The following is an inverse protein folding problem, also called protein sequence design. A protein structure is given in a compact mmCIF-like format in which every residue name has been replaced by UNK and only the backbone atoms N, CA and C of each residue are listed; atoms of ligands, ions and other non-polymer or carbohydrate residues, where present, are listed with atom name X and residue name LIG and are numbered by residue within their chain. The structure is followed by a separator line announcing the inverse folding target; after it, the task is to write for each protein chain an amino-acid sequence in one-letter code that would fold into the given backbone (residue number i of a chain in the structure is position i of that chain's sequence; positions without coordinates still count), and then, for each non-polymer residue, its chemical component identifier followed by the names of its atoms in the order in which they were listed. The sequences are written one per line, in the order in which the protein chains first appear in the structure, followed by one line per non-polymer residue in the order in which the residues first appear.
data_IF_563409858104
#
_entry.id   IF_563409858104
#
_cell.length_a   1.000
_cell.length_b   1.000
_cell.length_c   1.000
_cell.angle_alpha   90.00
_cell.angle_beta   90.00
_cell.angle_gamma   90.00
#
_symmetry.space_group_name_H-M   'P 1'
#
loop_
_entity.id
_entity.type
_entity.pdbx_description
1 polymer ?
#
# COMPACT_ATOMS: atom_id res chain seq x y z
N UNK A 1 31.69 21.75 -16.47
CA UNK A 1 30.35 21.67 -15.62
C UNK A 1 29.24 22.72 -16.00
N UNK A 2 28.58 22.81 -16.72
CA UNK A 2 27.51 23.47 -16.95
C UNK A 2 26.36 22.83 -16.15
N UNK A 3 25.91 22.97 -15.35
CA UNK A 3 24.90 22.28 -14.03
C UNK A 3 23.30 23.12 -15.05
N UNK A 4 23.24 22.00 -15.63
CA UNK A 4 20.96 22.37 -15.98
C UNK A 4 20.60 22.53 -15.00
N UNK A 5 19.78 23.72 -15.06
CA UNK A 5 19.18 24.17 -13.51
C UNK A 5 18.43 23.10 -13.17
N UNK A 6 18.06 22.69 -11.94
CA UNK A 6 17.05 21.96 -11.36
C UNK A 6 15.80 22.47 -11.73
N UNK A 7 15.18 21.23 -12.57
CA UNK A 7 13.29 21.45 -13.04
C UNK A 7 13.57 21.46 -14.40
N UNK A 8 14.37 21.61 -15.52
CA UNK A 8 14.47 21.72 -17.00
C UNK A 8 14.33 20.28 -17.81
N UNK A 9 14.30 19.04 -16.97
CA UNK A 9 14.63 17.75 -17.19
C UNK A 9 13.35 16.92 -17.03
N UNK A 10 12.72 17.34 -16.12
CA UNK A 10 11.75 16.34 -15.45
C UNK A 10 11.92 16.25 -13.82
N UNK A 11 11.28 15.21 -13.11
CA UNK A 11 11.53 14.53 -11.61
C UNK A 11 10.86 12.92 -12.09
N UNK A 12 11.26 12.77 -10.44
CA UNK A 12 10.42 11.31 -10.13
C UNK A 12 9.89 11.62 -8.72
N UNK A 13 8.81 11.33 -9.11
CA UNK A 13 7.76 10.70 -7.56
C UNK A 13 7.84 9.63 -7.15
N UNK A 14 7.90 9.29 -6.35
CA UNK A 14 8.17 7.85 -5.66
C UNK A 14 6.57 8.25 -4.70
N UNK A 15 5.52 6.97 -5.07
CA UNK A 15 4.33 7.20 -3.75
C UNK A 15 4.28 5.90 -3.09
N UNK A 16 4.54 5.69 -2.04
CA UNK A 16 3.52 4.48 -1.44
C UNK A 16 2.90 4.37 -0.86
N UNK A 17 1.91 3.57 -1.24
CA UNK A 17 0.66 3.14 -0.42
C UNK A 17 0.97 1.75 0.66
N UNK A 18 0.51 2.41 2.05
CA UNK A 18 0.69 1.33 3.25
C UNK A 18 -0.44 1.45 3.74
N UNK A 19 -0.90 -0.32 3.44
CA UNK A 19 -1.79 -0.30 3.65
C UNK A 19 -2.17 -2.32 4.33
N UNK A 20 -2.72 -2.60 5.33
CA UNK A 20 -3.26 -3.65 5.78
C UNK A 20 -4.79 -3.80 5.89
N UNK A 21 -5.17 -4.98 5.59
CA UNK A 21 -6.72 -4.99 5.90
C UNK A 21 -6.92 -5.13 7.64
N UNK A 22 -8.11 -4.91 7.78
CA UNK A 22 -8.43 -4.75 9.11
C UNK A 22 -8.15 -6.54 9.54
N UNK A 23 -6.94 -7.20 10.54
CA UNK A 23 -6.71 -7.98 10.53
C UNK A 23 -6.61 -8.48 11.99
N UNK A 24 -6.57 -7.68 12.75
CA UNK A 24 -6.13 -7.56 14.07
C UNK A 24 -7.01 -8.28 14.75
N UNK A 25 -7.12 -9.35 15.46
CA UNK A 25 -7.47 -10.05 16.25
C UNK A 25 -8.74 -11.36 15.34
N UNK A 26 -8.22 -11.34 14.21
CA UNK A 26 -9.23 -11.97 13.40
C UNK A 26 -8.05 -13.29 12.63
N UNK A 27 -7.92 -14.14 13.77
CA UNK A 27 -6.65 -14.69 13.86
C UNK A 27 -5.41 -14.51 14.20
N UNK A 28 -4.28 -15.56 14.39
CA UNK A 28 -2.46 -15.03 14.52
C UNK A 28 -2.24 -15.58 13.51
N UNK A 29 -2.11 -17.13 12.89
CA UNK A 29 -1.10 -17.70 11.98
C UNK A 29 -1.90 -18.62 11.20
N UNK A 30 -1.71 -18.91 9.74
CA UNK A 30 -1.11 -18.53 8.94
C UNK A 30 -1.26 -17.19 8.73
N UNK A 31 -2.54 -16.68 8.83
CA UNK A 31 -3.38 -15.76 8.35
C UNK A 31 -3.45 -14.58 9.48
N UNK A 32 -3.94 -13.50 9.87
CA UNK A 32 -4.12 -12.49 10.69
C UNK A 32 -2.74 -11.65 11.31
N UNK A 33 -3.25 -11.36 12.56
CA UNK A 33 -2.11 -10.76 13.27
C UNK A 33 -0.74 -10.47 12.93
N UNK A 34 -0.15 -11.91 12.19
CA UNK A 34 1.41 -11.93 12.13
C UNK A 34 1.57 -11.37 10.74
N UNK A 35 0.83 -10.87 9.89
CA UNK A 35 1.06 -10.36 8.61
C UNK A 35 1.17 -8.84 8.95
N UNK A 36 0.65 -8.27 10.01
CA UNK A 36 0.55 -7.01 10.34
C UNK A 36 1.97 -6.74 11.55
N UNK A 37 2.30 -7.96 12.08
CA UNK A 37 3.67 -7.64 12.83
C UNK A 37 5.10 -8.21 11.66
N UNK A 38 5.07 -8.93 10.64
CA UNK A 38 6.17 -8.94 9.86
C UNK A 38 5.88 -8.01 9.09
N UNK A 39 4.67 -6.96 8.74
CA UNK A 39 4.68 -5.36 7.74
C UNK A 39 5.48 -4.94 8.96
N UNK A 40 5.26 -4.48 9.76
CA UNK A 40 5.60 -3.34 10.68
C UNK A 40 7.42 -4.13 10.79
N UNK A 41 7.87 -5.08 11.11
CA UNK A 41 9.31 -5.25 11.06
C UNK A 41 10.07 -5.45 9.99
N UNK A 42 9.71 -6.05 8.66
CA UNK A 42 10.30 -5.70 7.92
C UNK A 42 9.86 -4.85 6.73
N UNK A 43 9.15 -4.09 6.90
CA UNK A 43 8.79 -2.69 5.93
C UNK A 43 8.65 -1.69 6.80
N UNK A 44 7.64 -1.58 7.57
CA UNK A 44 7.51 0.21 8.59
C UNK A 44 8.24 0.35 8.82
N UNK A 45 9.03 -0.28 9.83
CA UNK A 45 9.93 0.41 10.76
C UNK A 45 11.31 0.47 9.45
N UNK A 46 12.17 0.14 8.80
CA UNK A 46 12.92 0.29 7.87
C UNK A 46 12.80 1.51 7.51
N UNK A 47 11.15 1.72 6.69
CA UNK A 47 11.42 2.63 5.85
C UNK A 47 10.89 4.01 6.22
N UNK A 48 10.09 4.21 7.83
CA UNK A 48 10.42 5.11 8.83
C UNK A 48 11.70 5.81 9.02
N UNK A 49 12.77 4.77 9.22
CA UNK A 49 14.23 5.22 9.30
C UNK A 49 14.71 6.35 7.79
N UNK A 50 14.14 5.36 6.81
CA UNK A 50 14.48 6.12 5.75
C UNK A 50 14.00 7.50 5.12
N UNK A 51 12.50 7.45 5.97
CA UNK A 51 11.82 9.03 5.91
C UNK A 51 12.52 9.87 6.87
N UNK A 52 13.11 8.97 7.83
CA UNK A 52 13.74 9.94 8.91
C UNK A 52 14.95 10.68 8.79
N UNK A 53 15.55 10.19 8.09
CA UNK A 53 16.65 10.62 7.00
C UNK A 53 16.27 11.98 6.10
N UNK A 54 15.19 11.76 5.83
CA UNK A 54 14.84 12.75 4.86
C UNK A 54 14.38 12.32 2.95
N UNK A 55 13.82 11.27 3.66
CA UNK A 55 14.14 10.92 1.62
C UNK A 55 12.41 11.46 0.98
N UNK A 56 12.45 11.99 -0.44
CA UNK A 56 11.95 13.00 -0.37
C UNK A 56 10.34 12.03 -1.15
N UNK A 57 9.75 10.95 -0.19
CA UNK A 57 8.66 10.11 -0.63
C UNK A 57 7.08 10.61 0.03
N UNK A 58 6.00 10.29 -1.05
CA UNK A 58 4.96 10.38 -0.74
C UNK A 58 4.77 9.59 -0.26
N UNK A 59 4.54 8.89 1.32
CA UNK A 59 3.65 7.94 1.58
C UNK A 59 1.71 8.55 2.15
N UNK A 60 1.10 7.60 1.70
CA UNK A 60 -0.35 7.14 1.86
C UNK A 60 -0.15 6.35 2.83
N UNK A 61 -1.07 6.37 3.99
CA UNK A 61 -1.33 5.63 5.19
C UNK A 61 -2.90 4.96 5.25
N UNK A 62 -3.59 4.03 4.99
CA UNK A 62 -4.86 3.69 4.89
C UNK A 62 -5.63 3.84 6.46
N UNK A 63 -6.89 4.62 6.50
CA UNK A 63 -7.07 5.01 7.51
C UNK A 63 -7.69 3.38 8.67
N UNK A 64 -7.92 2.17 7.91
CA UNK A 64 -7.77 0.92 8.47
C UNK A 64 -6.60 0.66 9.01
N UNK A 65 -5.54 0.69 8.47
CA UNK A 65 -4.10 0.15 8.94
C UNK A 65 -4.41 1.00 10.24
N UNK A 66 -4.21 2.52 10.32
CA UNK A 66 -4.17 3.39 11.30
C UNK A 66 -5.08 2.78 12.82
N UNK A 67 -6.32 2.62 12.17
CA UNK A 67 -7.26 1.46 13.48
C UNK A 67 -6.30 1.23 14.04
N UNK A 68 -5.73 -0.18 13.63
CA UNK A 68 -5.33 -0.84 14.09
C UNK A 68 -4.10 -0.58 14.63
N UNK A 69 -3.57 0.00 14.32
CA UNK A 69 -2.40 0.35 14.94
C UNK A 69 -2.30 1.35 16.30
N UNK A 70 -3.35 2.56 16.31
CA UNK A 70 -3.87 2.71 17.49
C UNK A 70 -4.73 1.54 18.74
N UNK A 71 -4.97 0.68 18.43
CA UNK A 71 -5.19 -0.06 19.29
C UNK A 71 -4.59 -0.48 20.77
N UNK A 72 -4.83 -0.42 22.05
CA UNK A 72 -3.91 -0.15 23.08
C UNK A 72 -3.16 -1.66 23.29
N UNK A 73 -3.64 -2.91 22.70
CA UNK A 73 -2.77 -4.64 22.60
C UNK A 73 -2.12 -4.19 21.98
N UNK A 74 -1.70 -3.26 20.84
CA UNK A 74 -1.01 -3.64 20.00
C UNK A 74 0.43 -3.92 19.84
N UNK A 75 0.79 -2.63 21.18
CA UNK A 75 2.50 -2.51 21.52
C UNK A 75 2.72 -4.16 22.34
N UNK A 76 2.12 -3.93 23.13
CA UNK A 76 2.84 -5.81 24.02
C UNK A 76 2.57 -7.25 22.97
N UNK A 77 1.02 -6.90 21.99
CA UNK A 77 1.44 -7.98 21.16
C UNK A 77 2.70 -8.13 19.73
N UNK A 78 2.61 -6.85 19.10
CA UNK A 78 3.94 -6.92 18.44
C UNK A 78 5.39 -7.31 19.20
N UNK A 79 5.56 -6.23 19.98
CA UNK A 79 6.62 -6.66 21.25
C UNK A 79 6.86 -8.16 21.59
N UNK A 80 5.66 -9.12 22.00
CA UNK A 80 5.85 -10.15 22.33
C UNK A 80 6.55 -11.08 20.81
N UNK A 81 5.86 -11.09 19.84
CA UNK A 81 6.30 -11.81 18.57
C UNK A 81 7.93 -11.17 18.16
N UNK A 82 8.12 -9.79 18.21
CA UNK A 82 9.94 -9.23 17.87
C UNK A 82 10.64 -9.85 18.96
N UNK A 83 10.50 -9.77 19.98
CA UNK A 83 11.23 -10.13 21.73
C UNK A 83 11.13 -11.52 21.80
N UNK A 84 10.42 -12.21 21.56
CA UNK A 84 10.15 -13.94 22.41
C UNK A 84 9.73 -14.96 21.02
N UNK A 85 8.70 -14.42 20.12
CA UNK A 85 8.56 -15.71 19.11
C UNK A 85 9.21 -15.44 18.10
N UNK A 86 9.65 -14.52 17.61
CA UNK A 86 10.65 -14.63 16.34
C UNK A 86 12.09 -15.43 16.85
N UNK A 87 12.73 -14.68 17.64
CA UNK A 87 14.21 -15.27 18.80
C UNK A 87 13.83 -16.63 18.58
N UNK A 88 12.79 -17.30 19.04
CA UNK A 88 12.58 -18.59 19.66
C UNK A 88 12.46 -19.67 18.76
N UNK A 89 11.97 -19.00 17.43
CA UNK A 89 11.47 -19.81 16.04
C UNK A 89 13.15 -19.72 15.06
N UNK A 90 13.90 -18.60 15.22
CA UNK A 90 15.05 -18.36 14.63
C UNK A 90 15.94 -19.60 15.21
N UNK A 91 16.05 -19.72 16.66
CA UNK A 91 17.01 -20.88 17.17
C UNK A 91 16.77 -22.36 16.85
N UNK A 92 15.24 -22.51 16.79
CA UNK A 92 15.02 -23.91 16.48
C UNK A 92 15.81 -24.04 14.84
N UNK A 93 15.16 -23.15 13.47
CA UNK A 93 15.90 -23.54 12.68
C UNK A 93 17.37 -23.66 12.46
N UNK A 94 17.46 -22.56 13.15
CA UNK A 94 19.61 -22.45 13.30
C UNK A 94 20.04 -23.82 13.40
N UNK A 95 19.08 -24.49 14.86
CA UNK A 95 20.14 -25.55 15.09
C UNK A 95 19.80 -26.76 14.73
N UNK A 96 18.48 -26.48 13.57
CA UNK A 96 18.08 -27.76 12.51
C UNK A 96 19.39 -27.52 11.66
N UNK A 97 19.67 -26.36 11.40
CA UNK A 97 20.36 -26.40 9.64
C UNK A 97 22.07 -26.97 10.36
N UNK A 98 22.23 -26.27 11.93
CA UNK A 98 23.32 -27.18 12.28
C UNK A 98 24.05 -28.60 12.39
N UNK A 99 22.34 -29.20 12.52
CA UNK A 99 22.23 -31.02 12.62
C UNK A 99 22.49 -31.66 11.32
N UNK A 100 22.01 -30.55 10.24
CA UNK A 100 22.39 -31.27 8.68
C UNK A 100 23.52 -30.41 8.14
N UNK A 101 24.52 -30.05 9.06
CA UNK A 101 25.91 -29.46 8.73
C UNK A 101 26.07 -28.27 7.51
N UNK A 102 24.77 -27.31 7.01
CA UNK A 102 24.59 -26.20 6.57
C UNK A 102 24.88 -24.91 7.39
N UNK A 103 25.73 -25.02 7.39
CA UNK A 103 26.23 -23.75 8.01
C UNK A 103 25.95 -22.37 7.19
N UNK A 104 26.03 -22.37 6.03
CA UNK A 104 25.40 -21.31 4.98
C UNK A 104 24.27 -20.97 5.33
N UNK A 105 23.38 -21.64 5.79
CA UNK A 105 21.57 -21.58 6.30
C UNK A 105 21.85 -20.62 7.36
N UNK A 106 22.34 -21.21 8.30
CA UNK A 106 22.69 -20.84 9.77
C UNK A 106 22.90 -19.99 10.01
N UNK A 107 24.02 -19.56 9.27
CA UNK A 107 24.57 -17.98 8.97
C UNK A 107 23.63 -16.94 8.11
N UNK A 108 22.64 -17.28 7.13
CA UNK A 108 21.93 -16.50 6.78
C UNK A 108 20.31 -16.54 7.54
N UNK A 109 19.80 -17.27 8.64
CA UNK A 109 19.14 -16.83 9.38
C UNK A 109 19.65 -16.25 10.46
N UNK A 110 21.07 -16.23 11.23
CA UNK A 110 21.51 -15.17 12.13
C UNK A 110 21.08 -13.67 11.46
N UNK A 111 21.39 -13.90 10.15
CA UNK A 111 21.18 -12.38 9.62
C UNK A 111 19.42 -11.72 10.00
N UNK A 112 18.76 -12.75 9.70
CA UNK A 112 17.59 -12.80 9.35
C UNK A 112 16.72 -12.70 11.20
N UNK A 113 17.44 -12.93 11.88
CA UNK A 113 17.31 -12.64 13.51
C UNK A 113 17.07 -11.50 13.89
N UNK A 114 18.76 -11.30 13.34
CA UNK A 114 19.40 -9.51 13.82
C UNK A 114 18.38 -9.07 13.20
N UNK A 115 18.02 -9.03 11.67
CA UNK A 115 16.39 -8.01 11.06
C UNK A 115 15.40 -7.58 12.45
N UNK A 116 14.84 -8.97 13.17
CA UNK A 116 14.26 -8.61 14.12
C UNK A 116 14.38 -8.23 15.21
N UNK A 117 15.71 -8.46 15.82
CA UNK A 117 15.73 -7.86 16.96
C UNK A 117 16.06 -6.36 16.73
N UNK A 118 17.03 -5.82 15.88
CA UNK A 118 16.54 -3.87 15.44
C UNK A 118 15.53 -3.79 15.29
N UNK A 119 14.29 -4.44 14.56
CA UNK A 119 12.84 -3.76 14.61
C UNK A 119 12.47 -3.72 15.91
N UNK A 120 12.99 -4.68 16.86
CA UNK A 120 12.34 -4.65 18.40
C UNK A 120 12.73 -3.40 18.89
N UNK A 121 13.53 -3.13 19.15
CA UNK A 121 14.78 -2.21 19.95
C UNK A 121 14.15 -0.79 18.75
N UNK A 122 14.02 -0.80 17.65
CA UNK A 122 13.28 -0.15 16.95
C UNK A 122 11.85 0.50 17.36
N UNK A 123 11.10 -0.60 17.71
CA UNK A 123 9.54 -0.43 18.09
C UNK A 123 9.68 -0.18 19.47
N UNK A 124 10.33 -0.27 20.42
CA UNK A 124 10.68 0.11 22.09
C UNK A 124 10.96 1.35 22.30
N UNK A 125 11.90 1.94 20.75
CA UNK A 125 12.04 3.13 20.72
C UNK A 125 11.04 4.67 20.65
N UNK A 126 10.13 3.73 20.03
CA UNK A 126 8.78 4.63 19.85
C UNK A 126 7.88 4.38 20.66
N UNK A 127 7.97 3.66 21.41
CA UNK A 127 6.70 3.32 22.53
C UNK A 127 5.63 2.66 21.93
N UNK A 128 6.32 1.76 20.22
CA UNK A 128 5.29 1.53 19.54
C UNK A 128 3.88 2.36 19.00
N UNK A 129 4.43 3.72 18.80
CA UNK A 129 3.30 4.13 18.31
C UNK A 129 3.85 4.79 17.16
N UNK A 130 3.34 3.73 16.02
CA UNK A 130 4.22 4.11 14.74
C UNK A 130 3.13 5.03 13.81
N UNK A 131 2.14 5.06 14.64
CA UNK A 131 0.91 6.48 13.78
C UNK A 131 1.68 7.86 13.85
N UNK A 132 2.39 8.05 15.36
CA UNK A 132 2.77 9.13 16.06
C UNK A 132 4.22 9.29 14.82
N UNK A 133 4.71 8.45 14.55
CA UNK A 133 6.42 8.39 14.22
C UNK A 133 6.24 8.90 12.73
N UNK A 134 5.27 8.20 11.63
CA UNK A 134 4.96 8.55 10.85
C UNK A 134 4.40 9.89 10.27
N UNK A 135 3.74 10.41 11.45
CA UNK A 135 3.39 12.48 11.53
C UNK A 135 3.27 12.44 10.44
N UNK A 136 4.17 13.68 10.15
CA UNK A 136 4.34 14.51 8.89
C UNK A 136 4.78 13.86 7.70
N UNK A 137 5.21 12.49 7.71
CA UNK A 137 5.64 11.88 6.56
C UNK A 137 4.38 11.26 5.59
N UNK A 138 3.34 10.88 6.25
CA UNK A 138 2.27 10.44 5.93
C UNK A 138 1.09 11.44 5.42
N UNK A 139 1.29 11.96 4.30
CA UNK A 139 0.59 13.31 3.75
C UNK A 139 -0.63 12.43 2.95
N UNK A 140 -0.87 11.47 2.75
CA UNK A 140 -1.61 11.13 1.80
C UNK A 140 -2.96 10.17 2.40
N UNK A 141 -3.87 10.00 2.31
CA UNK A 141 -4.93 8.64 2.63
C UNK A 141 -5.58 7.63 1.90
N UNK A 142 -6.44 7.40 2.45
CA UNK A 142 -7.28 6.55 1.13
C UNK A 142 -8.68 6.29 1.95
N UNK A 143 -9.84 5.78 1.21
CA UNK A 143 -10.97 5.32 2.00
C UNK A 143 -10.87 4.63 3.42
N UNK A 144 -11.70 4.88 4.17
CA UNK A 144 -12.12 3.98 5.31
C UNK A 144 -11.08 2.99 5.29
N UNK A 145 -12.53 2.07 4.60
CA UNK A 145 -11.55 0.56 4.78
C UNK A 145 -11.00 0.06 3.22
N UNK A 146 -10.41 0.95 2.41
CA UNK A 146 -9.90 0.29 1.27
C UNK A 146 -11.11 -0.36 0.07
N UNK A 147 -12.85 0.51 0.10
CA UNK A 147 -13.56 0.10 -0.92
C UNK A 147 -13.31 0.34 -2.22
N UNK A 148 -13.26 -0.73 -3.16
CA UNK A 148 -13.26 -0.56 -4.66
C UNK A 148 -13.98 0.24 -5.37
N UNK A 149 -13.89 1.52 -5.00
CA UNK A 149 -15.02 2.91 -4.89
C UNK A 149 -15.86 2.68 -6.27
N UNK A 150 -15.30 2.30 -7.40
CA UNK A 150 -15.93 2.22 -8.76
C UNK A 150 -17.57 0.90 -8.10
N UNK A 151 -17.09 0.23 -7.72
CA UNK A 151 -18.15 -1.21 -7.45
C UNK A 151 -19.33 -0.85 -6.38
N UNK A 152 -18.93 0.45 -5.85
CA UNK A 152 -19.81 0.95 -4.69
C UNK A 152 -21.90 0.67 -5.72
N UNK A 153 -22.65 0.73 -4.71
CA UNK A 153 -23.83 0.61 -5.46
C UNK A 153 -25.10 1.99 -5.47
N UNK A 154 -23.87 2.75 -4.23
CA UNK A 154 -24.60 4.22 -4.43
C UNK A 154 -23.74 5.37 -3.98
N UNK A 155 -23.40 6.69 -4.60
CA UNK A 155 -22.93 7.76 -3.99
C UNK A 155 -22.82 7.69 -2.47
N UNK A 156 -23.30 7.35 -1.71
CA UNK A 156 -23.63 7.88 -0.42
C UNK A 156 -22.60 7.05 0.36
N UNK A 157 -22.27 5.57 -0.23
CA UNK A 157 -21.59 4.92 0.08
C UNK A 157 -20.04 5.42 -0.18
N UNK A 158 -19.77 5.99 -1.08
CA UNK A 158 -18.41 6.62 -1.85
C UNK A 158 -18.47 7.42 -0.88
N UNK A 159 -19.44 8.54 -0.67
CA UNK A 159 -19.33 9.39 0.54
C UNK A 159 -18.84 9.03 1.63
N UNK A 160 -19.30 8.09 2.05
CA UNK A 160 -18.86 7.75 3.58
C UNK A 160 -17.79 6.89 3.97
N UNK A 161 -17.18 6.28 2.57
CA UNK A 161 -16.11 5.92 2.67
C UNK A 161 -14.78 6.94 2.30
N UNK A 162 -15.04 8.06 1.53
CA UNK A 162 -14.32 9.41 1.78
C UNK A 162 -13.98 9.99 3.04
N UNK A 163 -15.00 10.96 3.23
CA UNK A 163 -15.48 11.43 4.59
C UNK A 163 -14.86 11.10 5.39
N UNK A 164 -15.31 9.45 6.28
CA UNK A 164 -14.75 8.97 7.29
C UNK A 164 -13.24 8.84 6.92
N UNK A 165 -12.60 8.22 6.15
CA UNK A 165 -11.12 8.07 5.85
C UNK A 165 -10.29 9.58 6.00
N UNK A 166 -10.97 10.19 5.23
CA UNK A 166 -10.28 11.44 4.95
C UNK A 166 -10.25 12.46 6.92
N UNK A 167 -11.24 12.37 7.65
CA UNK A 167 -11.44 12.59 8.87
C UNK A 167 -10.36 11.78 9.40
N UNK A 168 -10.52 10.37 9.36
CA UNK A 168 -9.51 9.72 10.13
C UNK A 168 -8.22 10.26 10.06
N UNK A 169 -7.57 10.58 8.65
CA UNK A 169 -5.87 10.74 8.42
C UNK A 169 -6.27 12.46 9.03
N UNK A 170 -6.78 13.10 8.58
CA UNK A 170 -6.78 14.83 9.27
C UNK A 170 -6.36 14.68 10.82
N UNK A 171 -7.51 14.11 11.46
CA UNK A 171 -7.23 13.72 13.34
C UNK A 171 -5.82 13.07 13.27
N UNK A 172 -4.83 12.17 12.68
CA UNK A 172 -3.39 11.33 13.23
C UNK A 172 -2.65 12.30 12.30
N UNK A 173 -2.61 12.71 11.25
CA UNK A 173 -1.79 13.41 9.95
C UNK A 173 -1.90 15.13 9.75
N UNK A 174 -0.62 15.86 9.87
CA UNK A 174 -0.68 17.26 8.76
C UNK A 174 0.36 17.27 8.77
N UNK A 175 0.47 18.24 7.59
CA UNK A 175 -0.62 18.73 6.94
C UNK A 175 -1.45 17.32 5.51
N UNK A 176 -2.44 18.05 5.83
CA UNK A 176 -3.24 16.89 4.46
C UNK A 176 -3.74 18.34 3.43
N UNK A 177 -3.13 17.87 2.18
CA UNK A 177 -3.19 18.79 1.45
C UNK A 177 -4.60 18.39 -0.33
N UNK A 178 -4.68 17.09 -0.01
CA UNK A 178 -5.53 16.66 -0.81
C UNK A 178 -5.20 15.77 -1.23
N UNK A 179 -4.25 14.97 -1.17
CA UNK A 179 -3.46 13.63 -1.68
C UNK A 179 -4.61 12.76 -1.27
N UNK A 180 -4.32 11.57 -2.13
CA UNK A 180 -5.29 10.16 -2.21
C UNK A 180 -5.28 9.10 -2.67
N UNK A 181 -4.87 7.94 -1.84
CA UNK A 181 -4.57 6.91 -3.01
C UNK A 181 -5.87 6.31 -2.92
N UNK A 182 -6.43 6.86 -4.14
CA UNK A 182 -7.59 5.39 -4.32
C UNK A 182 -7.43 4.00 -4.62
N UNK A 183 -8.65 3.05 -3.97
CA UNK A 183 -8.12 1.89 -3.50
C UNK A 183 -7.82 1.44 -4.90
N UNK A 184 -6.92 0.45 -5.07
CA UNK A 184 -6.25 -0.16 -6.27
C UNK A 184 -6.47 0.58 -7.23
N UNK A 185 -6.03 2.17 -7.26
CA UNK A 185 -5.93 2.95 -8.07
C UNK A 185 -6.96 3.19 -9.06
N UNK A 186 -8.54 2.12 -8.56
CA UNK A 186 -9.89 2.36 -9.41
C UNK A 186 -10.27 3.19 -9.55
N UNK A 187 -10.08 3.77 -10.82
CA UNK A 187 -10.80 5.25 -11.03
C UNK A 187 -11.97 4.68 -12.46
N UNK A 188 -12.99 5.76 -11.76
CA UNK A 188 -14.41 5.80 -13.08
C UNK A 188 -14.82 7.63 -12.73
N UNK A 189 -15.08 8.04 -14.16
CA UNK A 189 -15.24 9.29 -14.20
C UNK A 189 -16.11 10.02 -13.81
N UNK A 190 -17.01 8.99 -13.35
CA UNK A 190 -18.51 9.55 -12.72
C UNK A 190 -18.08 10.10 -11.01
N UNK A 191 -16.73 9.31 -10.52
CA UNK A 191 -16.56 9.59 -9.30
C UNK A 191 -15.65 10.94 -8.70
N UNK A 192 -15.47 11.82 -10.19
CA UNK A 192 -14.39 13.17 -9.83
C UNK A 192 -15.37 13.95 -9.03
N UNK A 193 -16.23 14.34 -9.30
CA UNK A 193 -17.09 15.58 -8.61
C UNK A 193 -17.31 14.80 -6.79
N UNK A 194 -17.29 13.47 -6.62
CA UNK A 194 -17.54 12.81 -5.58
C UNK A 194 -16.32 12.94 -4.53
N UNK A 195 -14.94 12.72 -5.52
CA UNK A 195 -13.72 12.91 -4.98
C UNK A 195 -13.47 14.67 -4.68
N UNK A 196 -13.82 15.77 -5.75
CA UNK A 196 -13.76 17.51 -5.34
C UNK A 196 -14.75 17.35 -4.46
N UNK A 197 -15.58 17.09 -4.22
CA UNK A 197 -16.36 17.52 -2.99
C UNK A 197 -16.26 16.98 -2.05
N UNK A 198 -15.21 15.70 -1.90
CA UNK A 198 -14.99 15.11 -0.40
C UNK A 198 -13.10 15.98 -0.33
N UNK A 199 -12.73 17.27 -1.49
CA UNK A 199 -11.43 18.02 -0.83
C UNK A 199 -10.19 16.85 -1.64
N UNK A 200 -10.89 16.14 -2.24
CA UNK A 200 -9.42 14.92 -3.16
C UNK A 200 -8.74 15.98 -4.33
N UNK A 201 -7.81 16.93 -4.15
CA UNK A 201 -6.73 17.17 -5.00
C UNK A 201 -5.91 16.62 -6.09
N UNK A 202 -5.32 15.59 -5.84
CA UNK A 202 -4.53 14.69 -5.99
C UNK A 202 -4.32 13.42 -5.80
N UNK A 203 -4.94 12.44 -6.89
CA UNK A 203 -4.12 11.27 -6.81
C UNK A 203 -3.66 10.10 -8.05
N UNK A 204 -3.28 8.97 -7.98
CA UNK A 204 -2.75 8.14 -8.77
C UNK A 204 -3.61 7.31 -9.50
N UNK A 205 -3.37 7.38 -11.14
CA UNK A 205 -4.80 6.43 -12.03
C UNK A 205 -3.24 5.36 -12.71
N UNK A 206 -3.97 4.55 -13.14
CA UNK A 206 -3.55 3.74 -14.31
C UNK A 206 -3.95 3.95 -15.97
N UNK A 207 -3.67 4.49 -16.44
CA UNK A 207 -4.19 5.54 -17.95
C UNK A 207 -3.81 4.49 -18.78
N UNK A 208 -2.45 3.42 -18.73
CA UNK A 208 -1.91 2.91 -19.37
C UNK A 208 -2.31 2.66 -21.08
N UNK A 209 -3.98 1.61 -20.41
CA UNK A 209 -3.79 1.20 -22.18
C UNK A 209 -4.37 2.37 -23.04
N UNK A 210 -5.15 3.49 -22.27
CA UNK A 210 -5.75 4.86 -23.08
C UNK A 210 -4.27 5.45 -23.15
N UNK A 211 -3.11 5.93 -22.83
CA UNK A 211 -2.00 6.54 -23.25
C UNK A 211 -1.20 6.12 -23.28
N UNK A 212 -1.08 5.22 -23.60
CA UNK A 212 0.29 3.97 -24.27
C UNK A 212 0.96 3.63 -23.28
N UNK A 213 1.67 2.22 -23.20
CA UNK A 213 2.94 2.14 -22.30
C UNK A 213 4.03 2.60 -22.70
N UNK A 214 4.40 3.61 -22.34
CA UNK A 214 5.91 4.30 -22.46
C UNK A 214 5.49 5.56 -23.27
N UNK A 215 4.20 5.60 -23.07
CA UNK A 215 3.58 6.89 -24.00
C UNK A 215 3.88 8.27 -22.71
N UNK A 216 4.85 9.40 -23.17
CA UNK A 216 5.34 10.31 -22.32
C UNK A 216 4.04 11.29 -22.21
N UNK A 217 2.53 11.07 -22.90
CA UNK A 217 1.41 11.49 -21.64
C UNK A 217 1.18 11.05 -20.55
N UNK A 218 1.97 9.85 -20.46
CA UNK A 218 1.59 8.95 -18.63
C UNK A 218 2.77 10.22 -17.81
N UNK A 219 3.39 11.48 -18.30
CA UNK A 219 4.85 11.70 -18.09
C UNK A 219 4.16 13.25 -17.73
N UNK A 220 2.37 13.50 -17.61
CA UNK A 220 2.03 14.98 -17.26
C UNK A 220 1.18 14.56 -16.24
N UNK A 221 0.73 15.12 -15.67
CA UNK A 221 -0.92 14.69 -15.09
C UNK A 221 -2.02 15.79 -15.50
N UNK A 222 -2.55 15.07 -15.46
CA UNK A 222 -4.19 15.49 -16.01
C UNK A 222 -5.43 15.94 -15.36
N UNK A 223 -5.64 17.25 -14.98
CA UNK A 223 -6.75 17.80 -14.36
C UNK A 223 -8.28 17.38 -15.15
N UNK A 224 -9.23 17.31 -13.94
CA UNK A 224 -10.43 16.98 -14.35
C UNK A 224 -11.22 18.37 -14.12
N UNK A 225 -12.18 18.61 -15.32
CA UNK A 225 -13.12 19.26 -15.28
C UNK A 225 -13.73 19.73 -13.85
N UNK A 226 -14.13 18.42 -13.13
CA UNK A 226 -14.68 18.66 -11.45
C UNK A 226 -13.56 19.39 -10.80
N UNK A 227 -12.10 19.24 -11.10
CA UNK A 227 -11.32 19.72 -9.96
C UNK A 227 -10.29 18.84 -9.83
N UNK A 228 -10.51 17.25 -9.49
CA UNK A 228 -9.37 16.44 -8.86
C UNK A 228 -8.33 16.49 -10.35
N UNK A 229 -6.62 16.12 -9.59
CA UNK A 229 -5.55 16.51 -10.92
C UNK A 229 -5.37 14.40 -10.72
N UNK A 230 -5.55 13.98 -11.67
CA UNK A 230 -4.87 12.03 -12.03
C UNK A 230 -3.57 12.30 -12.56
N UNK A 231 -3.42 11.82 -11.85
CA UNK A 231 -1.54 11.71 -11.79
C UNK A 231 -1.03 9.85 -12.51
N UNK A 232 -0.52 9.78 -14.11
CA UNK A 232 -0.84 8.46 -14.54
C UNK A 232 0.31 7.98 -14.06
N UNK A 233 0.70 6.49 -13.25
CA UNK A 233 1.80 5.78 -13.08
C UNK A 233 2.40 5.56 -14.41
N UNK A 234 3.46 5.53 -14.03
CA UNK A 234 4.55 5.26 -15.02
C UNK A 234 4.93 3.80 -14.95
N UNK A 235 3.86 2.60 -15.94
CA UNK A 235 4.47 1.58 -16.02
C UNK A 235 5.11 0.83 -16.62
N UNK A 236 6.46 1.41 -17.63
CA UNK A 236 7.38 0.88 -17.81
C UNK A 236 8.18 0.83 -16.71
N UNK A 237 8.51 2.15 -15.44
CA UNK A 237 8.94 2.09 -14.37
C UNK A 237 8.75 0.69 -13.25
N UNK A 238 6.99 1.06 -13.38
CA UNK A 238 6.19 0.09 -12.00
C UNK A 238 7.03 -1.02 -12.23
N UNK A 239 6.78 -1.59 -13.85
CA UNK A 239 7.51 -2.86 -14.04
C UNK A 239 8.57 -2.97 -13.62
N UNK A 240 9.39 -2.54 -13.74
CA UNK A 240 10.89 -3.02 -13.29
C UNK A 240 11.18 -3.19 -11.75
N UNK A 241 10.45 -3.21 -11.16
CA UNK A 241 10.13 -3.20 -9.94
C UNK A 241 8.77 -4.51 -9.13
N UNK A 242 7.85 -4.67 -10.02
CA UNK A 242 6.55 -5.60 -9.80
C UNK A 242 6.43 -6.18 -11.00
N UNK A 243 6.65 -6.26 -12.18
CA UNK A 243 7.04 -7.22 -13.24
C UNK A 243 7.13 -8.96 -12.89
N UNK A 244 7.05 -9.75 -13.72
CA UNK A 244 7.87 -11.06 -13.62
C UNK A 244 8.90 -10.69 -14.28
N UNK A 245 9.74 -11.07 -13.33
CA UNK A 245 11.60 -10.79 -14.09
C UNK A 245 11.79 -9.26 -13.57
N UNK A 246 11.19 -8.56 -12.88
CA UNK A 246 11.66 -7.16 -12.49
C UNK A 246 12.85 -7.53 -11.42
N UNK A 247 13.45 -6.53 -11.07
CA UNK A 247 14.34 -6.48 -10.11
C UNK A 247 14.26 -7.53 -8.81
N UNK A 248 12.99 -7.61 -8.08
CA UNK A 248 12.62 -8.28 -6.70
C UNK A 248 13.09 -9.47 -6.97
N UNK A 249 12.80 -10.43 -8.60
CA UNK A 249 13.03 -11.78 -9.46
C UNK A 249 14.86 -12.22 -9.38
N UNK A 250 15.72 -11.29 -9.08
CA UNK A 250 17.40 -11.23 -9.26
C UNK A 250 18.07 -12.43 -8.28
N UNK A 251 18.97 -12.99 -9.13
CA UNK A 251 18.76 -14.24 -8.23
C UNK A 251 20.13 -13.96 -6.83
N UNK A 252 20.43 -12.74 -6.44
CA UNK A 252 20.92 -12.59 -5.62
C UNK A 252 19.94 -12.23 -4.06
N UNK A 253 18.74 -11.77 -4.50
CA UNK A 253 17.86 -11.31 -3.79
C UNK A 253 17.46 -12.36 -3.12
N UNK A 254 16.63 -12.24 -1.07
CA UNK A 254 16.20 -12.97 -0.46
C UNK A 254 15.22 -13.89 -1.42
N UNK A 255 14.85 -15.43 -1.49
CA UNK A 255 13.36 -15.64 -1.57
C UNK A 255 12.52 -15.55 -0.65
N UNK A 256 11.73 -14.63 -1.13
CA UNK A 256 10.03 -14.89 0.08
C UNK A 256 9.22 -15.84 -0.10
N UNK A 257 9.17 -17.23 -1.16
CA UNK A 257 8.66 -18.23 -1.19
C UNK A 257 9.67 -19.20 -0.21
N UNK A 258 10.86 -19.52 -0.63
CA UNK A 258 11.93 -20.12 0.55
C UNK A 258 11.34 -20.34 1.68
N UNK A 259 11.19 -21.15 2.61
CA UNK A 259 10.29 -20.98 3.64
C UNK A 259 11.54 -22.13 4.36
N UNK A 260 12.14 -22.24 5.78
CA UNK A 260 12.24 -23.39 6.75
C UNK A 260 11.19 -23.96 7.01
N UNK A 261 11.53 -24.52 8.06
CA UNK A 261 10.38 -25.40 8.85
C UNK A 261 9.24 -24.07 9.87
N UNK A 262 9.51 -23.44 10.29
CA UNK A 262 9.33 -22.37 10.81
C UNK A 262 9.18 -20.76 10.50
N UNK A 263 8.81 -21.09 8.95
CA UNK A 263 8.65 -19.86 8.54
C UNK A 263 9.44 -18.71 8.09
N UNK A 264 11.32 -19.23 8.31
CA UNK A 264 11.86 -18.25 8.49
C UNK A 264 12.61 -18.08 6.40
N UNK A 265 13.06 -17.28 6.23
CA UNK A 265 13.97 -16.86 4.91
C UNK A 265 14.79 -17.05 4.88
N UNK A 266 15.40 -18.43 4.56
CA UNK A 266 17.12 -18.40 4.45
C UNK A 266 18.15 -18.52 2.92
N UNK A 267 17.59 -18.70 2.15
CA UNK A 267 18.03 -18.58 0.62
C UNK A 267 17.57 -17.27 -0.27
N UNK A 268 18.08 -17.50 -1.33
CA UNK A 268 18.18 -16.60 -1.99
C UNK A 268 17.59 -16.98 -3.43
N UNK A 269 17.19 -15.95 -4.60
CA UNK A 269 16.27 -16.26 -5.66
C UNK A 269 16.90 -17.61 -6.42
N UNK A 270 18.25 -17.82 -6.79
CA UNK A 270 18.87 -18.62 -6.91
C UNK A 270 19.09 -19.91 -6.23
N UNK A 271 18.38 -20.26 -5.32
CA UNK A 271 18.62 -21.37 -4.37
C UNK A 271 19.81 -21.73 -3.25
N UNK A 272 20.77 -20.57 -3.47
CA UNK A 272 22.14 -20.50 -2.68
C UNK A 272 21.49 -19.93 -0.89
N UNK A 273 22.27 -20.44 -0.32
CA UNK A 273 22.05 -19.85 0.94
C UNK A 273 21.98 -17.97 0.80
N UNK A 274 21.22 -17.51 1.60
CA UNK A 274 20.87 -15.94 1.42
C UNK A 274 22.53 -15.12 2.22
N UNK A 275 23.19 -14.41 1.27
CA UNK A 275 24.12 -13.38 0.98
C UNK A 275 23.63 -11.58 1.22
N UNK A 276 23.81 -11.39 2.59
CA UNK A 276 23.26 -9.78 2.14
C UNK A 276 24.53 -9.17 1.61
N UNK A 277 25.73 -9.34 1.68
CA UNK A 277 27.02 -8.72 0.71
C UNK A 277 26.13 -8.52 -0.62
N UNK A 278 26.04 -9.97 -1.20
CA UNK A 278 25.76 -10.37 -2.62
C UNK A 278 24.66 -9.07 -2.82
N UNK A 279 23.34 -9.63 -1.94
CA UNK A 279 22.50 -8.64 -2.20
C UNK A 279 22.46 -7.56 -1.92
N UNK A 280 22.95 -6.71 -1.41
CA UNK A 280 23.81 -5.41 -1.16
C UNK A 280 23.94 -4.43 -2.28
N UNK A 281 24.93 -5.39 -3.14
CA UNK A 281 25.65 -5.29 -4.20
C UNK A 281 24.37 -5.45 -5.91
N UNK A 282 23.75 -6.05 -5.82
CA UNK A 282 22.70 -6.34 -6.72
C UNK A 282 21.58 -5.38 -5.96
N UNK A 283 20.89 -4.84 -5.50
CA UNK A 283 20.25 -3.35 -5.09
C UNK A 283 20.76 -2.36 -5.58
N UNK A 284 22.64 -1.84 -5.63
CA UNK A 284 22.88 -1.21 -5.80
C UNK A 284 23.12 -0.94 -7.90
N UNK A 285 23.37 -1.87 -7.99
CA UNK A 285 23.44 -2.37 -9.51
C UNK A 285 21.88 -1.87 -10.22
N UNK A 286 20.88 -2.68 -9.78
CA UNK A 286 19.61 -1.97 -10.43
C UNK A 286 18.81 -0.91 -9.60
N UNK A 287 19.35 0.13 -8.84
CA UNK A 287 19.22 1.35 -8.44
C UNK A 287 19.42 2.27 -9.89
N UNK A 288 21.08 1.91 -9.98
CA UNK A 288 21.57 2.55 -11.09
C UNK A 288 20.57 2.43 -12.54
N UNK A 289 20.18 1.41 -12.98
CA UNK A 289 19.58 0.47 -13.99
C UNK A 289 18.29 1.81 -13.51
N UNK A 290 17.67 1.55 -12.84
CA UNK A 290 16.22 2.04 -12.53
C UNK A 290 16.36 3.67 -12.69
N UNK A 291 17.39 4.41 -12.30
CA UNK A 291 17.57 5.77 -12.78
C UNK A 291 18.30 5.75 -13.87
N UNK A 292 18.96 5.14 -14.46
CA UNK A 292 18.72 5.56 -16.15
C UNK A 292 17.51 5.11 -16.63
N UNK A 293 17.05 4.24 -16.59
CA UNK A 293 15.49 4.13 -17.16
C UNK A 293 14.78 5.61 -17.02
N UNK A 294 14.83 6.44 -15.33
CA UNK A 294 14.22 7.55 -15.06
C UNK A 294 15.21 8.58 -15.88
N UNK A 295 15.84 8.88 -16.24
CA UNK A 295 16.32 9.65 -17.20
C UNK A 295 16.25 9.48 -18.44
N UNK A 296 16.16 7.98 -18.91
CA UNK A 296 15.70 7.68 -20.52
C UNK A 296 14.17 8.77 -20.77
N UNK A 297 13.22 7.92 -20.02
CA UNK A 297 11.84 8.76 -20.03
C UNK A 297 11.59 10.13 -19.75
N UNK A 298 12.43 10.86 -19.13
CA UNK A 298 12.23 11.93 -18.64
C UNK A 298 12.60 12.64 -19.59
N UNK A 299 13.95 12.56 -20.33
CA UNK A 299 14.50 12.86 -21.74
C UNK A 299 13.98 12.77 -23.10
N UNK A 300 13.49 11.60 -23.15
CA UNK A 300 12.32 11.15 -24.16
C UNK A 300 11.42 11.94 -24.52
N UNK A 301 10.32 12.76 -23.19
CA UNK A 301 9.73 13.67 -22.98
C UNK A 301 9.87 14.98 -22.83
N UNK A 302 11.11 15.51 -22.87
CA UNK A 302 11.11 16.52 -23.17
C UNK A 302 10.90 17.43 -24.29
N UNK A 303 10.14 18.45 -24.22
CA UNK A 303 9.52 19.17 -25.45
C UNK A 303 8.08 18.50 -25.67
N UNK A 304 7.81 17.61 -25.17
CA UNK A 304 6.40 16.65 -25.45
C UNK A 304 5.42 17.81 -25.26
N UNK A 305 5.49 18.87 -23.58
CA UNK A 305 4.63 19.26 -23.21
C UNK A 305 4.88 19.82 -22.05
N UNK A 306 4.32 20.18 -21.01
CA UNK A 306 4.96 20.40 -19.51
C UNK A 306 6.16 19.87 -19.34
N UNK A 307 6.85 20.20 -18.42
CA UNK A 307 7.83 19.67 -17.84
C UNK A 307 7.08 18.03 -16.98
N UNK A 308 8.03 16.96 -17.35
CA UNK A 308 7.85 15.74 -17.62
C UNK A 308 7.85 14.79 -16.15
N UNK A 309 6.72 14.18 -15.40
CA UNK A 309 6.87 13.91 -14.20
C UNK A 309 6.96 12.20 -14.23
N UNK A 310 7.67 11.25 -14.09
CA UNK A 310 7.94 10.27 -13.73
C UNK A 310 7.29 10.02 -12.31
N UNK A 311 6.21 8.92 -12.20
CA UNK A 311 5.69 8.61 -11.24
C UNK A 311 5.85 6.82 -10.99
N UNK A 312 6.44 6.77 -9.87
CA UNK A 312 6.46 5.28 -9.54
C UNK A 312 5.63 5.38 -7.83
N UNK A 313 4.85 5.02 -8.22
CA UNK A 313 2.96 4.27 -7.33
C UNK A 313 2.89 2.71 -6.92
N UNK A 314 3.43 2.41 -5.92
CA UNK A 314 3.32 1.04 -5.46
C UNK A 314 3.02 0.86 -3.95
N UNK A 315 2.67 -0.40 -4.17
CA UNK A 315 2.60 -0.85 -2.01
C UNK A 315 3.76 -0.92 -1.47
N UNK A 316 3.80 0.01 -0.22
CA UNK A 316 4.99 0.19 0.75
C UNK A 316 5.44 -1.41 0.95
N UNK A 317 4.37 -2.51 1.25
CA UNK A 317 4.52 -3.91 1.71
C UNK A 317 6.12 -4.26 0.78
N UNK A 318 6.13 -3.83 -0.41
CA UNK A 318 6.88 -4.44 -2.28
C UNK A 318 8.52 -4.01 -1.16
N UNK A 319 8.26 -2.98 -0.60
CA UNK A 319 9.88 -3.23 0.07
C UNK A 319 9.96 -3.36 1.64
N UNK A 320 10.94 -4.37 1.84
CA UNK A 320 11.57 -5.07 2.96
C UNK A 320 10.64 -6.23 3.15
N UNK A 321 9.09 -6.21 2.49
CA UNK A 321 8.21 -7.22 3.06
C UNK A 321 8.28 -8.14 1.61
N UNK A 322 7.88 -8.32 0.71
CA UNK A 322 7.88 -9.06 -0.17
C UNK A 322 9.11 -9.03 -1.00
N UNK A 323 10.15 -8.19 -1.30
CA UNK A 323 11.23 -7.63 -1.62
C UNK A 323 12.49 -7.08 -0.49
N UNK A 324 12.86 -7.77 0.14
CA UNK A 324 13.67 -8.14 1.12
C UNK A 324 14.70 -6.26 0.88
N UNK A 325 15.05 -6.87 0.38
CA UNK A 325 16.52 -5.71 -0.04
C UNK A 325 15.46 -4.36 -0.72
N UNK A 326 14.31 -3.99 -0.99
CA UNK A 326 13.76 -3.05 -1.64
C UNK A 326 14.13 -1.67 -0.52
N UNK A 327 13.62 -2.15 0.87
CA UNK A 327 14.37 -0.54 1.32
C UNK A 327 16.15 -0.35 1.05
N UNK A 328 16.88 -1.15 1.10
CA UNK A 328 18.41 -0.82 0.83
C UNK A 328 18.19 -0.62 -1.61
N UNK A 329 17.47 -0.85 -1.46
CA UNK A 329 17.10 -0.36 -3.33
C UNK A 329 16.12 0.97 -3.06
N UNK A 330 15.83 1.12 -2.32
CA UNK A 330 14.94 2.71 -2.48
C UNK A 330 16.32 3.54 -2.28
N UNK A 331 16.80 3.45 -0.88
CA UNK A 331 17.96 4.38 -0.20
C UNK A 331 19.35 4.45 -1.42
N UNK A 332 19.58 3.12 -1.97
CA UNK A 332 20.80 3.57 -3.44
C UNK A 332 19.76 4.19 -4.50
N UNK A 333 18.44 4.39 -4.77
CA UNK A 333 18.06 5.05 -5.82
C UNK A 333 18.16 6.41 -5.62
N UNK A 334 18.02 7.03 -3.81
CA UNK A 334 18.01 8.16 -3.95
C UNK A 334 19.26 8.49 -3.55
N UNK A 335 20.24 7.61 -3.21
CA UNK A 335 21.79 8.45 -3.70
C UNK A 335 22.06 8.54 -4.64
N UNK A 336 21.79 7.33 -5.99
CA UNK A 336 22.16 7.62 -7.17
C UNK A 336 21.43 9.10 -7.70
N UNK A 337 20.30 8.84 -7.71
CA UNK A 337 19.33 10.27 -8.08
C UNK A 337 20.04 11.68 -7.61
N UNK A 338 20.39 12.07 -6.09
CA UNK A 338 21.15 12.90 -5.98
C UNK A 338 22.85 12.98 -6.55
N UNK A 339 23.61 12.03 -6.55
CA UNK A 339 24.70 12.18 -7.48
C UNK A 339 24.80 12.56 -8.92
N UNK A 340 23.19 12.00 -9.71
CA UNK A 340 23.49 12.47 -10.87
C UNK A 340 22.48 13.83 -11.31
N UNK A 341 22.09 14.14 -10.11
CA UNK A 341 20.95 15.46 -10.02
C UNK A 341 19.85 15.68 -10.57
N UNK A 342 19.06 14.37 -10.19
CA UNK A 342 17.58 13.66 -10.93
C UNK A 342 17.19 14.38 -9.84
N UNK A 343 16.14 15.02 -9.98
CA UNK A 343 15.19 15.62 -8.61
C UNK A 343 14.22 14.32 -8.51
N UNK A 344 14.57 14.11 -7.24
CA UNK A 344 13.55 13.41 -6.43
C UNK A 344 12.57 14.01 -5.51
N UNK A 345 11.11 14.07 -5.84
CA UNK A 345 10.33 14.87 -5.29
C UNK A 345 8.58 14.25 -4.51
N UNK A 346 8.10 14.99 -3.35
CA UNK A 346 6.70 14.22 -2.76
C UNK A 346 6.18 14.74 -4.12
N UNK A 347 5.31 13.81 -4.61
CA UNK A 347 4.13 14.24 -5.57
C UNK A 347 3.61 15.19 -6.11
N UNK A 348 3.08 16.00 -4.30
CA UNK A 348 2.07 17.19 -4.28
C UNK A 348 2.65 18.32 -4.92
N UNK A 349 3.98 18.19 -4.37
CA UNK A 349 4.96 19.33 -4.96
C UNK A 349 5.07 19.41 -6.30
N UNK A 350 5.39 18.07 -6.65
CA UNK A 350 5.47 17.84 -8.10
C UNK A 350 4.33 18.44 -8.99
N UNK A 351 3.12 17.98 -8.54
CA UNK A 351 2.34 18.48 -9.24
C UNK A 351 1.90 20.68 -9.20
N UNK A 352 1.91 20.64 -7.74
CA UNK A 352 2.02 21.80 -7.72
C UNK A 352 2.67 22.79 -8.94
N UNK A 353 4.19 22.27 -9.11
CA UNK A 353 5.28 23.16 -9.82
C UNK A 353 4.77 22.93 -10.76
N UNK A 354 3.61 21.96 -11.33
CA UNK A 354 3.17 22.08 -12.77
C UNK A 354 1.95 23.07 -13.14
N UNK A 355 1.59 22.69 -14.55
CA UNK A 355 0.44 22.89 -15.26
C UNK A 355 -0.09 21.80 -15.65
N UNK A 356 -0.95 21.10 -14.86
CA UNK A 356 -1.90 19.62 -15.40
C UNK A 356 -2.49 20.29 -16.79
N UNK A 357 -2.42 19.18 -17.58
CA UNK A 357 -3.64 19.36 -18.52
C UNK A 357 -4.18 19.13 -18.42
N UNK A 358 -5.69 19.56 -19.29
CA UNK A 358 -7.38 19.20 -19.20
C UNK A 358 -6.90 18.18 -19.93
N UNK A 359 -8.30 17.07 -19.70
CA UNK A 359 -8.96 15.93 -19.46
C UNK A 359 -9.67 16.31 -20.76
N UNK A 360 -9.61 15.83 -21.86
CA UNK A 360 -10.24 15.88 -23.50
C UNK A 360 -10.68 14.81 -23.82
N UNK A 361 -10.64 13.38 -23.53
CA UNK A 361 -11.02 12.19 -23.85
C UNK A 361 -11.74 11.74 -23.39
N UNK A 362 -12.16 10.69 -23.29
CA UNK A 362 -13.19 9.27 -22.26
C UNK A 362 -12.34 8.59 -21.61
N UNK A 363 -12.20 8.41 -20.49
CA UNK A 363 -11.16 7.63 -20.09
C UNK A 363 -12.06 6.36 -19.37
N UNK A 364 -12.08 4.84 -19.67
CA UNK A 364 -12.64 3.93 -18.89
C UNK A 364 -12.95 4.21 -18.19
N UNK A 365 -13.23 3.07 -17.11
CA UNK A 365 -12.96 2.40 -15.71
C UNK A 365 -11.76 1.91 -15.50
N UNK A 366 -10.88 1.96 -14.76
CA UNK A 366 -9.44 1.70 -14.69
C UNK A 366 -9.04 1.22 -13.91
N UNK A 367 -8.18 -0.25 -13.56
CA UNK A 367 -7.64 0.39 -12.15
C UNK A 367 -5.83 -0.52 -11.97
N UNK A 368 -5.30 -0.38 -11.28
CA UNK A 368 -3.51 -0.61 -11.29
C UNK A 368 -3.71 -2.30 -11.45
N UNK A 369 -4.78 -2.89 -11.25
CA UNK A 369 -4.54 -4.14 -11.07
C UNK A 369 -4.78 -5.00 -12.59
N UNK A 370 -5.71 -6.50 -12.35
CA UNK A 370 -4.71 -7.64 -13.86
C UNK A 370 -5.99 -7.04 -14.68
N UNK A 371 -5.34 -6.71 -15.94
CA UNK A 371 -5.28 -6.19 -17.01
C UNK A 371 -6.33 -4.48 -16.86
N UNK A 372 -5.61 -3.90 -15.92
CA UNK A 372 -6.27 -3.04 -15.72
C UNK A 372 -7.98 -2.72 -15.71
N UNK A 373 -8.36 -3.78 -15.28
CA UNK A 373 -10.06 -3.37 -15.29
C UNK A 373 -10.13 -4.09 -13.85
N UNK A 374 -11.80 -4.22 -14.05
CA UNK A 374 -12.14 -4.54 -12.52
C UNK A 374 -12.17 -5.83 -12.22
N UNK A 375 -11.86 -6.70 -13.20
CA UNK A 375 -12.06 -8.19 -12.91
C UNK A 375 -11.58 -9.11 -12.14
N UNK A 376 -11.07 -8.71 -11.07
CA UNK A 376 -10.04 -9.19 -9.74
C UNK A 376 -11.10 -8.88 -8.80
N UNK A 377 -11.85 -8.02 -8.65
CA UNK A 377 -12.97 -7.89 -7.71
C UNK A 377 -14.35 -8.25 -7.75
N UNK A 378 -14.75 -7.95 -9.30
CA UNK A 378 -15.89 -7.81 -10.05
C UNK A 378 -15.97 -9.15 -10.86
N UNK A 379 -15.07 -9.77 -11.33
CA UNK A 379 -15.50 -10.76 -12.13
C UNK A 379 -15.46 -12.17 -12.52
N UNK A 380 -15.82 -13.26 -12.67
CA UNK A 380 -16.50 -14.28 -12.64
C UNK A 380 -16.11 -15.15 -10.85
N UNK A 381 -15.05 -15.01 -10.82
CA UNK A 381 -14.27 -15.53 -9.48
C UNK A 381 -14.64 -14.96 -8.30
N UNK A 382 -14.34 -13.25 -8.34
CA UNK A 382 -15.33 -12.89 -7.23
C UNK A 382 -16.44 -11.64 -7.05
N UNK A 383 -17.21 -11.80 -8.21
CA UNK A 383 -18.44 -11.49 -8.19
C UNK A 383 -19.41 -11.77 -7.37
N UNK A 384 -19.26 -12.74 -6.45
CA UNK A 384 -20.24 -12.75 -4.95
C UNK A 384 -19.96 -11.78 -3.75
N UNK A 385 -18.87 -11.53 -3.89
CA UNK A 385 -17.93 -10.39 -2.76
C UNK A 385 -18.96 -8.89 -3.84
N UNK A 386 -18.84 -8.86 -5.04
CA UNK A 386 -19.41 -7.47 -5.29
C UNK A 386 -20.86 -7.11 -5.33
N UNK A 387 -21.71 -8.43 -5.35
CA UNK A 387 -22.93 -8.06 -5.53
C UNK A 387 -23.59 -8.47 -3.75
N UNK A 388 -22.81 -9.13 -2.92
CA UNK A 388 -23.36 -8.86 -1.76
C UNK A 388 -23.06 -7.77 -0.89
N UNK A 389 -21.62 -6.97 -1.02
CA UNK A 389 -21.78 -5.69 -0.98
C UNK A 389 -22.47 -4.51 -1.45
N UNK A 390 -22.43 -4.67 -2.73
CA UNK A 390 -23.71 -3.92 -3.36
C UNK A 390 -25.29 -4.10 -2.75
N UNK A 391 -25.59 -5.21 -2.49
CA UNK A 391 -27.19 -5.40 -2.25
C UNK A 391 -27.33 -5.09 -0.66
N UNK A 392 -25.91 -5.38 0.40
CA UNK A 392 -26.06 -4.77 1.66
C UNK A 392 -26.10 -3.36 1.67
N UNK A 393 -25.01 -2.56 0.74
CA UNK A 393 -25.19 -0.98 0.86
C UNK A 393 -27.01 -0.42 0.36
N UNK A 394 -27.61 -1.26 -0.43
CA UNK A 394 -28.22 -0.63 -0.91
C UNK A 394 -30.02 -1.25 0.45
N UNK A 395 -29.59 -2.34 1.06
CA UNK A 395 -30.57 -2.51 1.96
C UNK A 395 -30.28 -1.87 2.88
N UNK A 396 -29.55 -1.07 3.40
CA UNK A 396 -29.12 -0.60 4.75
C UNK A 396 -29.50 0.79 4.55
N UNK A 397 -28.89 1.61 2.85
CA UNK A 397 -29.79 2.90 2.92
C UNK A 397 -31.54 2.87 2.37
N UNK A 398 -31.63 1.65 1.99
CA UNK A 398 -33.36 1.74 2.28
C UNK A 398 -34.02 2.06 3.38
N UNK A 399 -33.18 0.96 4.35
CA UNK A 399 -33.60 1.26 5.86
C UNK A 399 -33.70 2.22 6.76
N UNK A 400 -33.07 3.20 6.13
CA UNK A 400 -32.64 4.62 6.62
C UNK A 400 -32.19 4.98 7.65
N UNK A 401 -31.60 5.93 7.97
CA UNK A 401 -30.48 6.50 9.16
C UNK A 401 -31.08 6.11 10.37
N UNK A 402 -32.12 6.13 11.02
CA UNK A 402 -32.77 5.91 12.21
C UNK A 402 -32.33 4.04 12.69
N UNK A 403 -32.44 3.52 11.68
CA UNK A 403 -31.87 2.10 11.94
C UNK A 403 -30.72 1.28 11.36
N UNK A 404 -29.81 2.19 10.84
CA UNK A 404 -28.50 1.93 10.76
C UNK A 404 -27.55 2.58 12.01
N UNK A 405 -26.99 1.46 12.81
CA UNK A 405 -26.24 2.08 14.27
C UNK A 405 -24.70 1.99 13.47
N UNK A 406 -24.30 2.35 14.41
CA UNK A 406 -22.57 2.80 14.16
C UNK A 406 -22.20 1.50 14.31
N UNK A 407 -22.14 0.14 14.88
CA UNK A 407 -21.83 -1.00 14.77
C UNK A 407 -22.20 -1.40 13.79
N UNK A 408 -23.32 -1.09 13.01
CA UNK A 408 -24.05 -1.58 11.50
C UNK A 408 -23.13 -1.31 9.92
N UNK A 409 -22.95 0.16 10.80
CA UNK A 409 -22.11 0.69 9.56
C UNK A 409 -20.77 0.59 9.20
N UNK A 410 -19.91 0.41 10.69
CA UNK A 410 -18.57 -0.36 10.98
C UNK A 410 -18.57 -1.92 10.00
N UNK A 411 -18.94 -2.29 10.56
CA UNK A 411 -19.10 -3.91 9.79
C UNK A 411 -19.80 -3.88 8.14
N UNK A 412 -20.32 -2.84 7.72
CA UNK A 412 -20.73 -2.54 6.57
C UNK A 412 -18.98 -2.37 5.62
N UNK A 413 -18.25 -1.46 5.97
CA UNK A 413 -17.52 -0.82 5.93
C UNK A 413 -15.90 -2.05 6.03
N UNK A 414 -15.98 -2.91 7.43
CA UNK A 414 -15.22 -4.13 7.13
C UNK A 414 -15.83 -5.09 5.87
N UNK A 415 -16.90 -5.64 5.82
CA UNK A 415 -17.21 -6.09 4.49
C UNK A 415 -17.12 -5.28 3.45
N UNK A 416 -16.83 -4.15 3.21
CA UNK A 416 -16.69 -3.35 1.68
C UNK A 416 -14.97 -3.70 1.47
N UNK A 417 -14.37 -4.10 2.21
CA UNK A 417 -12.51 -3.57 1.91
C UNK A 417 -12.60 -4.36 0.60
N UNK A 418 -11.47 -4.14 -0.33
CA UNK A 418 -10.94 -4.70 -1.62
C UNK A 418 -10.21 -6.00 -1.35
N UNK A 419 -9.57 -6.01 -0.05
CA UNK A 419 -8.41 -7.39 -0.11
C UNK A 419 -9.27 -8.54 0.11
N UNK A 420 -11.26 -8.72 0.55
CA UNK A 420 -11.46 -9.86 0.54
C UNK A 420 -11.53 -10.21 -1.13
N UNK A 421 -12.51 -9.87 -1.62
CA UNK A 421 -12.15 -9.90 -3.37
C UNK A 421 -10.79 -10.72 -3.61
N UNK A 422 -9.75 -9.62 -3.59
CA UNK A 422 -8.25 -9.67 -4.18
C UNK A 422 -8.04 -11.20 -3.51
N UNK A 423 -7.55 -11.18 -2.43
CA UNK A 423 -7.38 -12.45 -1.73
C UNK A 423 -7.78 -13.74 -2.24
N UNK A 424 -9.56 -13.60 -2.31
CA UNK A 424 -9.80 -14.60 -2.78
C UNK A 424 -9.65 -14.84 -4.70
N UNK A 425 -9.68 -13.84 -5.49
CA UNK A 425 -8.94 -14.03 -6.67
C UNK A 425 -7.22 -14.69 -6.49
N UNK A 426 -6.22 -14.30 -5.77
CA UNK A 426 -5.04 -14.95 -5.66
C UNK A 426 -5.53 -16.58 -5.42
N UNK A 427 -6.35 -17.00 -4.30
CA UNK A 427 -6.42 -17.74 -3.73
C UNK A 427 -5.14 -18.93 -3.07
N UNK A 428 -4.37 -18.29 -2.35
CA UNK A 428 -3.02 -18.48 -1.50
C UNK A 428 -3.82 -18.02 -0.07
N UNK A 429 -4.68 -17.64 -0.08
CA UNK A 429 -5.35 -17.55 2.01
C UNK A 429 -6.23 -18.83 2.08
N UNK A 430 -6.05 -19.96 1.19
CA UNK A 430 -7.66 -20.87 1.53
C UNK A 430 -9.05 -19.88 1.75
N UNK A 431 -9.71 -20.53 2.75
CA UNK A 431 -11.04 -19.86 2.94
C UNK A 431 -10.97 -18.48 3.56
N UNK A 432 -9.83 -18.28 4.35
CA UNK A 432 -10.17 -16.91 4.78
C UNK A 432 -10.80 -15.70 4.44
N UNK A 433 -10.48 -15.10 2.78
CA UNK A 433 -11.60 -14.15 2.78
C UNK A 433 -12.72 -14.09 3.21
N UNK A 434 -13.10 -15.61 2.40
CA UNK A 434 -14.84 -15.71 2.42
C UNK A 434 -15.40 -15.87 3.99
N UNK A 435 -14.61 -16.16 4.94
CA UNK A 435 -14.82 -16.42 6.63
C UNK A 435 -14.72 -14.92 6.84
N UNK A 436 -13.73 -13.88 6.39
CA UNK A 436 -14.00 -12.92 6.85
C UNK A 436 -15.55 -11.93 6.32
N UNK A 437 -15.53 -12.38 5.04
CA UNK A 437 -16.74 -11.36 4.75
C UNK A 437 -17.84 -12.05 5.63
N UNK A 438 -18.03 -13.23 5.45
CA UNK A 438 -19.17 -13.86 6.01
C UNK A 438 -19.39 -13.49 8.11
N UNK A 439 -18.32 -13.24 8.49
CA UNK A 439 -18.55 -12.73 9.96
C UNK A 439 -19.09 -11.58 9.74
N UNK A 440 -18.41 -10.55 8.91
CA UNK A 440 -18.65 -8.78 8.92
C UNK A 440 -20.53 -9.04 8.23
N UNK A 441 -21.11 -9.58 7.76
CA UNK A 441 -22.23 -10.05 7.24
C UNK A 441 -23.08 -10.41 8.02
N UNK A 442 -22.72 -11.57 9.39
CA UNK A 442 -23.33 -11.63 10.47
C UNK A 442 -23.35 -10.77 11.38
N UNK A 443 -22.23 -9.92 11.51
CA UNK A 443 -22.21 -9.12 12.55
C UNK A 443 -23.38 -7.55 12.20
N UNK A 444 -23.52 -7.50 11.13
CA UNK A 444 -24.44 -6.71 10.71
C UNK A 444 -26.00 -7.31 10.76
N UNK A 445 -26.19 -8.41 11.28
CA UNK A 445 -27.26 -9.11 11.13
C UNK A 445 -27.78 -8.99 12.46
N UNK A 446 -26.69 -8.67 13.44
CA UNK A 446 -26.73 -8.38 15.24
C UNK A 446 -26.58 -10.43 15.17
N UNK A 447 -25.91 -10.90 14.98
CA UNK A 447 -25.30 -12.36 14.96
C UNK A 447 -24.14 -12.18 15.55
N UNK A 448 -23.87 -11.38 16.32
CA UNK A 448 -22.45 -11.53 17.07
C UNK A 448 -22.24 -12.18 17.75
N UNK A 449 -20.85 -12.79 18.00
CA UNK A 449 -20.31 -13.02 19.71
C UNK A 449 -19.09 -12.13 19.61
N UNK A 450 -19.55 -11.94 21.13
CA UNK A 450 -19.01 -10.54 21.91
C UNK A 450 -17.56 -9.89 21.12
N UNK A 451 -16.42 -10.93 21.14
CA UNK A 451 -15.53 -10.61 20.46
C UNK A 451 -15.11 -10.03 19.00
N UNK A 452 -16.21 -10.23 18.29
CA UNK A 452 -15.73 -9.58 16.93
C UNK A 452 -16.44 -7.81 16.83
N UNK A 453 -17.39 -8.18 18.01
CA UNK A 453 -18.15 -6.93 18.04
C UNK A 453 -17.21 -5.90 18.88
N UNK A 454 -16.43 -6.04 20.15
CA UNK A 454 -15.11 -5.53 20.37
C UNK A 454 -13.99 -5.37 19.50
N UNK A 455 -14.02 -5.93 18.47
CA UNK A 455 -12.85 -5.76 17.21
C UNK A 455 -13.26 -4.38 16.48
N UNK A 456 -14.81 -4.75 16.10
CA UNK A 456 -15.26 -3.74 15.26
C UNK A 456 -15.44 -2.44 15.99
N UNK A 457 -15.24 -2.35 16.69
CA UNK A 457 -14.94 -1.15 17.62
C UNK A 457 -14.26 -0.25 17.56
N UNK A 458 -12.90 -0.69 16.80
CA UNK A 458 -11.62 -0.04 16.79
C UNK A 458 -11.63 0.43 15.31
N UNK A 459 -12.25 -0.10 14.11
CA UNK A 459 -12.99 0.36 12.89
C UNK A 459 -13.59 1.64 12.98
N UNK A 460 -12.68 2.55 11.99
CA UNK A 460 -13.89 3.90 11.48
C UNK A 460 -14.10 4.82 12.80
N UNK A 461 -13.52 4.94 13.82
CA UNK A 461 -13.68 5.33 14.89
C UNK A 461 -14.34 7.12 14.38
N UNK A 462 -13.99 7.44 12.98
CA UNK A 462 -14.52 8.93 12.54
C UNK A 462 -15.66 9.02 11.88
N UNK A 463 -16.30 7.89 11.73
CA UNK A 463 -17.40 7.54 10.38
C UNK A 463 -18.15 8.31 10.39
N UNK A 464 -18.67 8.80 9.60
CA UNK A 464 -19.30 9.92 8.89
C UNK A 464 -20.97 9.16 8.24
N UNK A 465 -21.11 8.11 9.10
CA UNK A 465 -22.73 8.20 8.85
C UNK A 465 -23.67 8.60 8.16
N UNK A 466 -24.03 10.40 8.32
CA UNK A 466 -25.07 10.36 7.10
C UNK A 466 -24.66 10.63 5.80
N UNK A 467 -23.16 10.65 5.23
CA UNK A 467 -22.47 10.22 4.11
C UNK A 467 -23.69 8.94 2.97
N UNK A 468 -23.98 8.08 3.77
CA UNK A 468 -24.58 6.68 3.16
C UNK A 468 -25.67 7.34 2.74
N UNK A 469 -26.93 8.14 3.51
CA UNK A 469 -28.14 8.57 3.47
C UNK A 469 -28.20 9.90 2.66
N UNK A 470 -27.33 10.79 2.29
CA UNK A 470 -27.24 11.59 1.74
C UNK A 470 -27.86 11.86 -0.03
N UNK A 471 -28.33 12.35 -0.51
CA UNK A 471 -29.27 11.91 -1.58
C UNK A 471 -28.54 11.92 -2.45
#
# INVERSE_FOLDING_TARGET
MTGRPPGRGGSLAIVLHTHMPFVLGHGTWPFGDEWLWEAIATSYLPLLDLLDAGAPLTLSVTPVLADQLESPDVYEQCRTFLRELRPMTHALDIEEAGKQGREDVAKALLVSAADYDNAADRWDEIGGDLVTAWGQHAVWTSSATHEVLPLAAVDGAVRMQLESGIASHRRRFSPWRGGFWMPECAHAPWMDRLLAEAGVHTTVVDWTDVLGKGGARNLVPHKSPEGPTFVPMDRELVDLVWADGGYPGGPAYRNHHGLTTHHHRAWANDGQAYDPARALEAARLDAQDFVDNVERRLSEAVGAGPSPLAVLAIDTELFGHWWHEGVIWLEAVIAEAEHRGLLIEKLDDAVERRRPVQIREDFPETTWGRNRTLETWSGPKSAEFAWRIRATELAIRAAGPDVASQETLRALMALEASDWAFLHDGGATGDYPAERAAGHLAALRGGVDSAVHDQLALLAPDLRSNALFAP
#
